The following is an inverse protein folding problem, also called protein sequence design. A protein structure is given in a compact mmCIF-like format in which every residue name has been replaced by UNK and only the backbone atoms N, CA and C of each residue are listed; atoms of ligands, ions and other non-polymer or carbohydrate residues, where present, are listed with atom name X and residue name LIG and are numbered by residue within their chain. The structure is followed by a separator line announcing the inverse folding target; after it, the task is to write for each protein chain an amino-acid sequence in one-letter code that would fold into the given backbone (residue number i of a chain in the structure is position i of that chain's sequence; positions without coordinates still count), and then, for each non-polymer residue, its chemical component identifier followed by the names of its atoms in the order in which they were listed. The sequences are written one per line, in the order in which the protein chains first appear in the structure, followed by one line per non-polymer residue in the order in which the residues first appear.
data_IF_849079109730
#
_entry.id   IF_849079109730
#
_cell.length_a   1.000
_cell.length_b   1.000
_cell.length_c   1.000
_cell.angle_alpha   90.00
_cell.angle_beta   90.00
_cell.angle_gamma   90.00
#
_symmetry.space_group_name_H-M   'P 1'
#
loop_
_entity.id
_entity.type
_entity.pdbx_description
1 polymer ?
#
# COMPACT_ATOMS: atom_id res chain seq x y z
N UNK A 1 -6.46 -3.86 15.61
CA UNK A 1 -6.47 -3.24 14.31
C UNK A 1 -5.14 -2.95 13.98
N UNK A 2 -4.40 -3.16 12.93
CA UNK A 2 -2.70 -2.22 12.49
C UNK A 2 -3.84 -0.82 12.05
N UNK A 3 -3.30 0.33 12.46
CA UNK A 3 -3.77 1.96 12.25
C UNK A 3 -3.20 2.35 10.66
N UNK A 4 -4.07 2.20 9.76
CA UNK A 4 -3.61 2.90 8.69
C UNK A 4 -3.65 3.84 8.43
N UNK A 5 -2.80 5.37 8.14
CA UNK A 5 -2.63 6.35 8.01
C UNK A 5 -2.57 6.85 6.72
N UNK A 6 -2.30 5.87 5.73
CA UNK A 6 -2.98 6.37 4.59
C UNK A 6 -3.99 5.36 3.66
N UNK A 7 -5.45 6.22 3.22
CA UNK A 7 -6.53 5.42 2.75
C UNK A 7 -6.14 5.86 0.83
N UNK A 8 -6.19 5.22 -0.02
CA UNK A 8 -6.59 5.23 -1.68
C UNK A 8 -8.24 4.55 -1.33
N UNK A 9 -9.31 4.87 -1.43
CA UNK A 9 -10.63 4.40 -1.88
C UNK A 9 -10.96 4.03 -3.34
N UNK A 10 -11.92 2.79 -3.51
CA UNK A 10 -11.73 2.11 -4.48
C UNK A 10 -12.53 2.95 -5.58
N UNK A 11 -12.86 4.16 -5.69
CA UNK A 11 -13.17 5.03 -6.96
C UNK A 11 -12.36 5.95 -7.34
N UNK A 12 -11.15 5.97 -6.88
CA UNK A 12 -10.03 6.76 -6.83
C UNK A 12 -8.90 6.15 -7.93
N UNK A 13 -8.63 7.42 -8.73
CA UNK A 13 -6.78 6.78 -9.36
C UNK A 13 -6.17 7.85 -9.03
N UNK A 14 -5.01 7.25 -8.45
CA UNK A 14 -4.53 8.04 -8.42
C UNK A 14 -2.50 7.68 -8.89
N UNK A 15 -1.92 9.03 -10.01
CA UNK A 15 -0.62 8.62 -10.70
C UNK A 15 0.58 9.75 -9.76
N UNK A 16 1.74 8.52 -9.88
CA UNK A 16 2.96 9.41 -9.52
C UNK A 16 3.74 8.37 -8.31
N UNK A 17 4.38 8.97 -7.65
CA UNK A 17 5.41 8.49 -6.82
C UNK A 17 4.61 8.89 -5.33
N UNK A 18 4.32 8.02 -4.19
CA UNK A 18 3.96 8.05 -3.24
C UNK A 18 4.74 7.16 -2.12
N UNK A 19 5.52 8.02 -1.12
CA UNK A 19 6.59 7.78 -0.09
C UNK A 19 5.40 7.91 1.51
N UNK A 20 5.49 6.98 2.21
CA UNK A 20 4.90 7.17 3.55
C UNK A 20 5.76 6.54 4.75
N UNK A 21 5.83 7.10 6.06
CA UNK A 21 6.51 5.92 7.04
C UNK A 21 6.00 5.22 7.73
N UNK A 22 4.84 5.73 7.15
CA UNK A 22 3.59 4.46 7.70
C UNK A 22 2.72 3.64 6.69
N UNK A 23 1.60 2.82 7.60
CA UNK A 23 1.25 1.66 6.44
C UNK A 23 -0.02 2.65 5.72
N UNK A 24 0.04 1.65 4.28
CA UNK A 24 -0.87 2.48 3.60
C UNK A 24 -2.03 1.37 3.07
N UNK A 25 -3.23 2.08 3.08
CA UNK A 25 -4.15 0.53 2.61
C UNK A 25 -4.81 1.25 0.86
N UNK A 26 -4.36 0.37 -0.19
CA UNK A 26 -4.96 0.93 -1.23
C UNK A 26 -6.33 -0.02 -1.54
N UNK A 27 -7.35 0.37 -2.15
CA UNK A 27 -8.55 0.02 -2.15
C UNK A 27 -9.00 0.73 -3.72
N UNK A 28 -8.35 1.27 -4.30
CA UNK A 28 -8.49 2.00 -5.93
C UNK A 28 -7.55 1.95 -6.38
N UNK A 29 -7.12 2.43 -7.88
CA UNK A 29 -6.19 2.04 -8.39
C UNK A 29 -4.71 2.77 -8.34
N UNK A 30 -3.98 2.49 -8.24
CA UNK A 30 -2.38 3.38 -8.27
C UNK A 30 -1.38 3.22 -9.11
N UNK A 31 -1.19 3.88 -10.09
CA UNK A 31 -0.47 3.98 -11.00
C UNK A 31 1.25 4.58 -11.02
N UNK A 32 2.39 3.98 -10.34
CA UNK A 32 3.43 3.78 -10.36
C UNK A 32 4.15 3.69 -9.25
N UNK A 33 4.93 4.43 -8.41
CA UNK A 33 6.13 3.93 -7.34
C UNK A 33 5.03 4.07 -5.98
N UNK A 34 4.88 2.98 -5.07
CA UNK A 34 4.84 2.76 -3.74
C UNK A 34 5.56 2.45 -3.15
N UNK A 35 5.81 3.55 -1.43
CA UNK A 35 6.87 3.09 -1.02
C UNK A 35 6.35 3.18 0.36
N UNK A 36 6.84 2.51 1.67
CA UNK A 36 6.21 2.68 2.68
C UNK A 36 7.09 1.56 3.99
N UNK A 37 7.62 2.63 4.79
CA UNK A 37 8.18 2.11 5.79
C UNK A 37 7.79 0.79 6.31
N UNK A 38 6.02 0.70 6.45
CA UNK A 38 6.16 -0.46 6.95
C UNK A 38 5.43 -1.70 6.88
N UNK A 39 4.35 -1.02 6.14
CA UNK A 39 3.20 -1.74 4.91
C UNK A 39 2.55 -1.40 3.91
N UNK A 40 2.09 -1.74 2.89
CA UNK A 40 1.27 -1.87 2.29
C UNK A 40 0.36 -2.77 1.85
N UNK A 41 -0.88 -2.45 2.28
CA UNK A 41 -1.91 -3.42 1.60
C UNK A 41 -2.53 -2.72 0.82
N UNK A 42 -3.06 -3.86 -0.25
CA UNK A 42 -3.97 -3.73 -1.07
C UNK A 42 -5.13 -4.55 -1.43
N UNK A 43 -5.93 -3.84 -0.96
CA UNK A 43 -7.51 -4.75 -0.87
C UNK A 43 -8.08 -5.07 -1.95
N UNK A 44 -9.14 -5.75 -1.63
CA UNK A 44 -10.03 -6.84 -2.97
C UNK A 44 -10.03 -6.37 -4.14
N UNK A 45 -10.59 -4.50 -3.93
CA UNK A 45 -11.16 -3.84 -4.95
C UNK A 45 -9.61 -2.68 -5.81
N UNK A 46 -8.40 -3.45 -5.13
CA UNK A 46 -6.94 -1.86 -5.67
C UNK A 46 -6.61 -2.67 -6.25
N UNK A 47 -6.08 -1.70 -7.00
CA UNK A 47 -5.27 -2.37 -8.37
C UNK A 47 -3.97 -1.14 -8.39
N UNK A 48 -2.86 -2.03 -8.35
CA UNK A 48 -1.50 -1.05 -8.59
C UNK A 48 -1.15 -1.40 -9.54
N UNK A 49 -0.60 -0.91 -10.89
CA UNK A 49 -0.12 -0.54 -11.86
C UNK A 49 1.71 -0.10 -11.76
N UNK A 50 2.47 -0.77 -11.45
CA UNK A 50 4.04 -0.40 -11.01
C UNK A 50 4.75 -1.01 -10.03
N UNK A 51 5.57 -0.39 -9.31
CA UNK A 51 6.11 -0.97 -8.53
C UNK A 51 5.83 -0.76 -6.64
N UNK A 52 5.91 -1.97 -5.88
CA UNK A 52 5.71 -1.47 -4.54
C UNK A 52 6.75 -2.07 -3.95
N UNK A 53 7.31 -0.88 -2.75
CA UNK A 53 8.40 -0.77 -2.16
C UNK A 53 7.91 -0.84 -0.92
N UNK A 54 7.63 -2.38 0.59
CA UNK A 54 7.07 -2.00 1.38
C UNK A 54 8.56 -3.01 2.18
N UNK A 55 8.72 -2.48 3.28
CA UNK A 55 9.39 -3.65 4.55
C UNK A 55 8.33 -4.41 4.31
N UNK A 56 9.53 -6.02 4.06
CA UNK A 56 8.85 -7.14 4.62
C UNK A 56 8.67 -8.06 6.29
N UNK A 57 7.69 -7.23 6.81
CA UNK A 57 7.74 -7.81 8.28
C UNK A 57 7.87 -9.39 8.43
N UNK A 58 9.19 -10.09 8.10
CA UNK A 58 9.41 -11.57 8.31
C UNK A 58 9.12 -11.95 9.74
N UNK A 59 8.30 -11.59 10.40
CA UNK A 59 7.82 -11.84 12.35
C UNK A 59 6.92 -12.69 12.19
N UNK A 60 6.09 -12.13 10.65
CA UNK A 60 4.68 -13.17 10.53
C UNK A 60 4.36 -14.71 9.99
N UNK A 61 5.85 -15.38 9.88
CA UNK A 61 6.10 -16.62 9.22
C UNK A 61 6.35 -17.67 10.83
N UNK A 62 5.38 -17.38 11.40
CA UNK A 62 5.11 -18.56 12.37
C UNK A 62 4.81 -20.24 11.63
N UNK A 63 5.92 -20.70 10.77
CA UNK A 63 5.38 -22.02 10.62
C UNK A 63 5.51 -23.02 11.83
#
# INVERSE_FOLDING_TARGET
MKLVKGYLGPDFQMEGNLSSSDSIRIDGTYIGMVSSEQSVTVGVLGKVKGQIKGSFDSNRWTG
#
